data_IF_838875232626
#
_entry.id   IF_838875232626
#
_cell.length_a   1.000
_cell.length_b   1.000
_cell.length_c   1.000
_cell.angle_alpha   90.00
_cell.angle_beta   90.00
_cell.angle_gamma   90.00
#
_symmetry.space_group_name_H-M   'P 1'
#
loop_
_entity.id
_entity.type
_entity.pdbx_description
1 polymer ?
#
# COMPACT_ATOMS: atom_id res chain seq x y z
N UNK A 1 -3.82 25.28 -12.18
CA UNK A 1 -4.81 24.90 -12.75
C UNK A 1 -3.99 23.08 -13.39
N UNK A 2 -4.89 22.30 -12.61
CA UNK A 2 -4.78 21.19 -12.93
C UNK A 2 -5.97 20.01 -13.62
N UNK A 3 -5.24 20.03 -14.92
CA UNK A 3 -5.86 18.36 -15.39
C UNK A 3 -5.36 18.58 -16.70
N UNK A 4 -4.46 17.57 -17.05
CA UNK A 4 -4.43 17.13 -18.44
C UNK A 4 -5.51 16.56 -19.05
N UNK A 5 -5.94 17.25 -20.17
CA UNK A 5 -7.37 17.13 -20.54
C UNK A 5 -6.88 16.33 -21.87
N UNK A 6 -7.16 14.58 -21.70
CA UNK A 6 -6.80 14.32 -22.80
C UNK A 6 -8.06 13.79 -23.53
N UNK A 7 -8.11 14.14 -24.81
CA UNK A 7 -9.08 14.34 -25.55
C UNK A 7 -9.42 12.79 -26.67
N UNK A 8 -9.53 12.09 -26.29
CA UNK A 8 -10.56 11.21 -27.29
C UNK A 8 -11.77 12.05 -28.05
N UNK A 9 -10.88 12.13 -29.46
CA UNK A 9 -11.74 13.06 -30.41
C UNK A 9 -12.72 14.22 -30.13
N UNK A 10 -11.64 14.82 -29.10
CA UNK A 10 -12.12 16.65 -29.17
C UNK A 10 -13.33 16.37 -27.91
N UNK A 11 -13.37 15.39 -27.65
CA UNK A 11 -14.72 14.88 -26.39
C UNK A 11 -13.85 14.95 -25.25
N UNK A 12 -14.34 15.93 -24.15
CA UNK A 12 -13.71 15.98 -23.09
C UNK A 12 -14.32 14.36 -22.30
N UNK A 13 -13.43 13.68 -21.68
CA UNK A 13 -13.01 12.44 -20.74
C UNK A 13 -13.84 12.50 -19.46
N UNK A 14 -14.99 12.43 -19.07
CA UNK A 14 -15.60 12.43 -17.85
C UNK A 14 -16.07 11.02 -17.60
N UNK A 15 -16.17 10.89 -16.39
CA UNK A 15 -17.02 10.00 -15.99
C UNK A 15 -17.93 9.09 -16.35
N UNK A 16 -18.64 9.80 -17.03
CA UNK A 16 -20.46 9.41 -17.52
C UNK A 16 -20.03 9.35 -18.94
N UNK A 17 -19.09 9.49 -19.59
CA UNK A 17 -18.45 9.09 -21.26
C UNK A 17 -17.67 8.09 -21.21
N UNK A 18 -16.72 7.67 -20.16
CA UNK A 18 -15.85 6.91 -20.22
C UNK A 18 -16.10 5.74 -20.23
N UNK A 19 -15.82 4.39 -20.81
CA UNK A 19 -15.86 3.22 -20.86
C UNK A 19 -14.57 2.30 -20.98
N UNK A 20 -13.98 2.22 -20.07
CA UNK A 20 -12.59 1.44 -19.77
C UNK A 20 -12.89 -0.19 -20.61
N UNK A 21 -11.41 -0.22 -21.19
CA UNK A 21 -11.29 -1.60 -22.00
C UNK A 21 -10.01 -1.99 -21.48
N UNK A 22 -9.46 -1.82 -20.85
CA UNK A 22 -7.96 -2.01 -20.81
C UNK A 22 -7.23 -1.59 -19.41
N UNK A 23 -6.39 -2.68 -18.96
CA UNK A 23 -6.39 -2.54 -17.43
C UNK A 23 -5.42 -0.53 -17.23
N UNK A 24 -5.00 -0.44 -17.89
CA UNK A 24 -4.86 1.52 -17.94
C UNK A 24 -5.79 2.34 -18.22
N UNK A 25 -6.88 1.79 -18.63
CA UNK A 25 -8.49 2.90 -18.53
C UNK A 25 -8.71 2.22 -17.41
N UNK A 26 -8.73 1.42 -16.49
CA UNK A 26 -9.47 0.72 -15.68
C UNK A 26 -8.84 1.85 -14.28
N UNK A 27 -7.32 1.67 -14.72
CA UNK A 27 -6.56 3.25 -13.66
C UNK A 27 -7.03 4.43 -14.12
N UNK A 28 -7.28 4.97 -14.93
CA UNK A 28 -7.43 6.10 -15.53
C UNK A 28 -8.80 6.67 -14.75
N UNK A 29 -9.68 5.53 -15.02
CA UNK A 29 -11.24 5.81 -14.50
C UNK A 29 -11.03 5.61 -13.09
N UNK A 30 -10.17 5.07 -12.35
CA UNK A 30 -10.10 4.96 -10.88
C UNK A 30 -9.59 6.74 -10.52
N UNK A 31 -8.55 6.82 -11.16
CA UNK A 31 -8.10 8.49 -10.91
C UNK A 31 -9.18 9.61 -10.83
N UNK A 32 -10.09 9.41 -11.90
CA UNK A 32 -11.37 10.05 -12.54
C UNK A 32 -12.40 10.04 -11.38
N UNK A 33 -12.73 8.99 -10.87
CA UNK A 33 -13.33 8.74 -9.46
C UNK A 33 -12.68 9.55 -8.41
N UNK A 34 -11.74 9.04 -8.25
CA UNK A 34 -10.77 9.69 -7.35
C UNK A 34 -10.63 11.35 -6.90
N UNK A 35 -10.75 12.10 -8.44
CA UNK A 35 -11.11 13.37 -8.58
C UNK A 35 -12.24 14.03 -8.15
N UNK A 36 -13.27 13.23 -8.47
CA UNK A 36 -14.72 13.68 -7.90
C UNK A 36 -14.91 13.45 -6.38
N UNK A 37 -13.81 13.02 -5.86
CA UNK A 37 -14.39 12.81 -4.26
C UNK A 37 -13.29 13.52 -3.69
N UNK A 38 -12.19 13.84 -4.06
CA UNK A 38 -10.98 15.45 -3.61
C UNK A 38 -11.84 16.65 -3.12
N UNK A 39 -13.17 17.09 -3.38
CA UNK A 39 -13.33 18.34 -3.03
C UNK A 39 -13.81 17.66 -1.15
N UNK A 40 -14.33 16.60 -1.54
CA UNK A 40 -15.37 16.29 -0.35
C UNK A 40 -14.17 15.94 0.43
N UNK A 41 -13.61 15.88 0.79
CA UNK A 41 -12.27 15.42 1.93
C UNK A 41 -12.32 16.01 3.54
N UNK A 42 -12.63 17.26 3.47
CA UNK A 42 -12.96 17.89 4.55
C UNK A 42 -14.18 17.85 4.91
N UNK A 43 -15.80 16.96 4.13
CA UNK A 43 -17.08 17.01 4.98
C UNK A 43 -16.90 15.85 5.77
N UNK A 44 -17.51 16.53 6.94
CA UNK A 44 -17.43 14.79 8.29
C UNK A 44 -18.07 13.69 7.68
N UNK A 45 -18.82 13.41 6.61
CA UNK A 45 -19.51 12.14 5.70
C UNK A 45 -18.49 11.41 4.69
N UNK A 46 -17.22 12.38 4.96
CA UNK A 46 -16.22 11.80 3.75
C UNK A 46 -16.04 10.29 3.53
N UNK A 47 -15.45 10.22 5.29
CA UNK A 47 -15.02 8.98 5.45
C UNK A 47 -16.66 7.66 5.27
N UNK A 48 -17.52 8.11 5.47
CA UNK A 48 -18.99 7.13 5.18
C UNK A 48 -19.20 7.10 3.75
N UNK A 49 -18.86 8.30 2.93
CA UNK A 49 -18.66 7.71 1.08
C UNK A 49 -17.84 7.30 0.77
N UNK A 50 -16.48 7.13 1.04
CA UNK A 50 -15.88 6.08 1.21
C UNK A 50 -16.23 4.97 1.54
N UNK A 51 -16.45 4.87 2.65
CA UNK A 51 -16.93 3.15 3.09
C UNK A 51 -17.99 2.56 2.31
N UNK A 52 -19.03 3.29 2.06
CA UNK A 52 -20.67 2.94 1.23
C UNK A 52 -20.36 2.99 -0.10
N UNK A 53 -19.08 3.61 -0.92
CA UNK A 53 -18.89 3.68 -2.11
C UNK A 53 -18.19 1.94 -2.58
N UNK A 54 -16.84 1.80 -1.77
CA UNK A 54 -16.76 0.26 -1.33
C UNK A 54 -17.34 -0.48 -1.12
N UNK A 55 -18.19 -0.33 -0.36
CA UNK A 55 -19.33 -2.01 0.15
C UNK A 55 -19.87 -1.79 -1.54
N UNK A 56 -20.55 -0.98 -1.79
CA UNK A 56 -21.13 -1.00 -3.31
C UNK A 56 -20.37 -1.57 -4.49
N UNK A 57 -19.51 -1.12 -4.42
CA UNK A 57 -18.49 -1.47 -5.78
C UNK A 57 -17.63 -3.02 -5.24
N UNK A 58 -17.92 -3.62 -4.20
CA UNK A 58 -17.56 -4.88 -3.58
C UNK A 58 -18.86 -6.05 -3.46
N UNK A 59 -19.84 -5.61 -3.51
CA UNK A 59 -21.39 -6.17 -3.38
C UNK A 59 -21.47 -7.32 -4.50
N UNK A 60 -21.24 -7.78 -5.72
CA UNK A 60 -20.98 -8.31 -6.76
C UNK A 60 -19.82 -9.28 -6.95
N UNK A 61 -19.22 -9.47 -6.11
CA UNK A 61 -17.26 -9.89 -6.01
C UNK A 61 -17.95 -11.08 -5.23
N UNK A 62 -16.76 -12.28 -5.53
CA UNK A 62 -16.63 -13.35 -5.14
C UNK A 62 -15.77 -13.02 -3.38
N UNK A 63 -15.91 -14.01 -2.58
CA UNK A 63 -15.11 -14.06 -1.48
C UNK A 63 -13.66 -13.46 -1.75
N UNK A 64 -12.98 -14.70 -2.82
CA UNK A 64 -11.84 -14.67 -3.11
C UNK A 64 -11.41 -12.97 -3.22
N UNK A 65 -12.00 -12.52 -3.86
CA UNK A 65 -11.69 -10.91 -4.95
C UNK A 65 -11.73 -10.18 -3.56
N UNK A 66 -12.79 -9.83 -2.86
CA UNK A 66 -12.77 -9.14 -1.76
C UNK A 66 -11.89 -9.29 -0.61
N UNK A 67 -11.40 -10.57 -0.08
CA UNK A 67 -9.99 -11.05 0.68
C UNK A 67 -8.85 -9.96 -0.02
N UNK A 68 -8.72 -10.14 -1.58
CA UNK A 68 -7.42 -9.42 -1.88
C UNK A 68 -7.52 -8.11 -1.83
N UNK A 69 -8.01 -7.26 -1.71
CA UNK A 69 -9.04 -6.00 -1.69
C UNK A 69 -8.80 -5.69 0.06
N UNK A 70 -8.95 -6.58 0.76
CA UNK A 70 -8.76 -6.11 2.02
C UNK A 70 -7.28 -6.47 2.68
N UNK A 71 -6.49 -7.63 1.73
CA UNK A 71 -5.39 -7.21 2.12
C UNK A 71 -4.49 -6.08 1.35
N UNK A 72 -4.73 -4.91 0.44
CA UNK A 72 -4.37 -3.90 -0.01
C UNK A 72 -4.65 -2.94 1.33
N UNK A 73 -6.08 -2.60 1.27
CA UNK A 73 -6.08 -1.87 2.58
C UNK A 73 -4.97 -2.20 3.62
N UNK A 74 -5.69 -3.19 3.83
CA UNK A 74 -4.22 -3.61 5.50
C UNK A 74 -2.81 -2.91 4.91
N UNK A 75 -2.46 -3.07 3.85
CA UNK A 75 -1.60 -2.84 3.31
C UNK A 75 -1.06 -1.40 3.39
N UNK A 76 -1.84 -0.32 3.17
CA UNK A 76 -1.79 1.44 3.04
C UNK A 76 -2.14 1.31 4.54
N UNK A 77 -2.97 0.73 5.29
CA UNK A 77 -3.20 1.23 6.89
C UNK A 77 -1.63 0.95 7.87
N UNK A 78 -0.95 -0.15 7.93
CA UNK A 78 0.55 -0.35 7.75
C UNK A 78 1.57 0.58 7.67
N UNK A 79 1.27 1.07 6.30
CA UNK A 79 2.15 2.32 6.00
C UNK A 79 1.81 3.48 5.93
N UNK A 80 0.49 3.85 6.34
CA UNK A 80 0.24 4.71 7.38
C UNK A 80 0.84 5.08 8.74
N UNK A 81 0.61 4.24 9.47
CA UNK A 81 1.23 4.23 11.06
C UNK A 81 2.47 4.10 11.23
N UNK A 82 3.26 3.57 9.51
CA UNK A 82 4.48 3.80 9.85
C UNK A 82 5.16 5.44 9.76
N UNK A 83 4.79 6.11 8.57
CA UNK A 83 4.66 7.52 8.17
C UNK A 83 4.47 7.99 9.45
N UNK A 84 3.09 7.90 10.21
CA UNK A 84 3.35 8.62 11.39
C UNK A 84 4.29 8.34 12.26
N UNK A 85 4.79 7.31 12.59
CA UNK A 85 5.15 6.74 13.56
C UNK A 85 6.83 7.55 13.15
N UNK A 86 7.29 8.09 11.99
CA UNK A 86 8.80 8.28 11.36
C UNK A 86 8.99 10.03 11.51
N UNK A 87 7.69 10.52 10.49
CA UNK A 87 7.74 11.94 11.24
C UNK A 87 8.02 12.14 12.67
N UNK A 88 8.13 11.66 13.42
CA UNK A 88 8.24 11.94 14.75
C UNK A 88 9.54 11.67 15.48
N UNK A 89 10.58 11.27 14.74
CA UNK A 89 12.09 11.02 14.89
C UNK A 89 12.70 11.94 14.70
N UNK A 90 12.91 13.25 15.66
CA UNK A 90 14.21 14.03 15.38
C UNK A 90 15.36 13.37 15.24
N UNK A 91 16.15 13.58 14.16
CA UNK A 91 17.12 12.80 14.45
C UNK A 91 17.97 13.20 15.26
N UNK A 92 17.78 12.61 16.25
CA UNK A 92 18.76 12.14 17.31
C UNK A 92 20.23 11.90 16.77
N UNK A 93 21.41 12.93 16.38
CA UNK A 93 23.23 12.63 16.46
C UNK A 93 22.99 11.41 15.26
N UNK A 94 23.69 12.39 14.41
CA UNK A 94 24.95 11.29 13.19
C UNK A 94 25.84 10.38 14.01
N UNK A 95 26.19 9.05 13.89
CA UNK A 95 27.65 8.29 14.24
C UNK A 95 27.44 7.74 12.93
N UNK A 96 28.47 8.19 12.42
CA UNK A 96 29.37 7.12 11.01
C UNK A 96 29.75 5.97 11.73
N UNK A 97 29.79 5.08 10.68
CA UNK A 97 30.54 3.82 10.91
C UNK A 97 30.26 2.70 11.86
N UNK A 98 29.76 1.25 11.69
CA UNK A 98 30.78 0.50 10.33
C UNK A 98 29.90 -0.96 10.39
N UNK A 99 30.04 -0.74 8.89
CA UNK A 99 29.23 -2.50 7.88
C UNK A 99 30.20 -3.17 8.13
N UNK A 100 30.33 -4.38 9.06
CA UNK A 100 30.60 -5.37 9.82
C UNK A 100 30.26 -6.61 8.38
N UNK A 101 31.45 -6.78 7.61
CA UNK A 101 31.67 -7.81 6.41
C UNK A 101 31.81 -9.04 7.41
N UNK A 102 30.66 -9.85 7.39
CA UNK A 102 31.28 -11.50 8.16
C UNK A 102 31.68 -11.77 6.93
N UNK A 103 32.91 -12.34 6.33
CA UNK A 103 33.28 -13.36 5.61
C UNK A 103 33.71 -14.73 6.54
N UNK A 104 32.93 -15.51 6.05
CA UNK A 104 33.15 -17.49 6.58
C UNK A 104 33.26 -17.69 7.66
N UNK A 105 32.76 -19.27 7.28
CA UNK A 105 33.24 -20.14 8.72
C UNK A 105 34.25 -20.61 8.69
N UNK A 106 35.10 -20.80 9.63
CA UNK A 106 35.77 -21.97 9.76
C UNK A 106 35.75 -22.42 10.61
N UNK A 107 35.46 -23.51 9.96
CA UNK A 107 35.26 -24.76 10.47
C UNK A 107 36.70 -25.57 11.37
N UNK A 108 36.74 -25.61 12.60
CA UNK A 108 37.41 -26.64 13.77
C UNK A 108 36.88 -27.34 14.74
N UNK A 109 36.31 -28.35 14.59
CA UNK A 109 36.96 -29.90 15.16
C UNK A 109 37.06 -29.81 16.30
N UNK A 110 36.33 -30.73 17.10
CA UNK A 110 36.85 -31.41 18.38
C UNK A 110 37.11 -30.96 19.86
N UNK A 111 36.49 -31.02 20.53
CA UNK A 111 36.24 -31.98 21.61
C UNK A 111 35.20 -33.20 22.05
N UNK A 112 35.30 -34.34 21.93
CA UNK A 112 34.64 -35.80 22.64
C UNK A 112 34.66 -35.95 24.13
N UNK A 113 33.37 -35.36 24.63
CA UNK A 113 33.47 -36.30 26.22
C UNK A 113 32.05 -36.50 25.81
N UNK A 114 32.27 -37.98 25.50
CA UNK A 114 31.38 -38.78 25.85
C UNK A 114 31.43 -39.12 27.10
N UNK A 115 30.43 -38.90 28.56
CA UNK A 115 30.30 -39.62 29.62
C UNK A 115 29.03 -38.79 30.44
N UNK A 116 28.02 -39.78 30.11
CA UNK A 116 27.26 -40.56 30.49
C UNK A 116 26.85 -40.08 32.08
N UNK A 117 25.52 -39.77 31.72
CA UNK A 117 24.57 -39.32 32.97
C UNK A 117 24.12 -41.02 33.16
N UNK A 118 24.46 -41.48 35.19
CA UNK A 118 23.37 -42.15 35.39
C UNK A 118 24.44 -42.11 36.91
N UNK A 119 23.38 -42.33 37.93
CA UNK A 119 23.11 -42.29 39.33
C UNK A 119 23.34 -43.67 39.79
#
# INVERSE_FOLDING_TARGET
MVAAEKALNGELITLDNFIPNSGSEFLEYAELIFHKLRPFQKNYHYIDLVKDVMRLSLSSLKAADVKSIQSSITAILNAKIKAERSAGKKKKGGAKKTQLLVDKPEDDKRINMHEVLDD
#
